data_IF_222084113423
#
_entry.id   IF_222084113423
#
_cell.length_a   1.000
_cell.length_b   1.000
_cell.length_c   1.000
_cell.angle_alpha   90.00
_cell.angle_beta   90.00
_cell.angle_gamma   90.00
#
_symmetry.space_group_name_H-M   'P 1'
#
loop_
_entity.id
_entity.type
_entity.pdbx_description
1 polymer ?
#
# COMPACT_ATOMS: atom_id res chain seq x y z
N UNK A 1 11.32 11.88 -5.93
CA UNK A 1 11.39 10.99 -6.83
C UNK A 1 9.65 10.63 -7.03
N UNK A 2 9.01 10.62 -5.15
CA UNK A 2 7.82 10.46 -5.38
C UNK A 2 6.88 11.43 -6.06
N UNK A 3 7.28 12.85 -5.96
CA UNK A 3 6.73 13.87 -6.70
C UNK A 3 6.08 14.03 -7.73
N UNK A 4 7.39 13.66 -8.36
CA UNK A 4 7.66 13.23 -10.25
C UNK A 4 6.48 12.27 -10.89
N UNK A 5 6.16 11.07 -10.14
CA UNK A 5 5.30 9.69 -10.08
C UNK A 5 4.20 10.34 -9.92
N UNK A 6 3.80 11.47 -9.47
CA UNK A 6 2.51 11.82 -8.82
C UNK A 6 2.30 12.73 -9.86
N UNK A 7 3.24 13.84 -10.89
CA UNK A 7 2.77 14.69 -11.43
C UNK A 7 2.51 13.77 -12.96
N UNK A 8 3.25 12.67 -13.16
CA UNK A 8 3.26 11.72 -14.18
C UNK A 8 1.98 10.72 -14.13
N UNK A 9 1.21 10.33 -12.76
CA UNK A 9 -0.20 10.19 -13.08
C UNK A 9 -1.43 11.19 -13.35
N UNK A 10 -0.61 12.87 -12.97
CA UNK A 10 -1.79 13.70 -13.10
C UNK A 10 -1.91 13.76 -14.90
N UNK A 11 -0.28 13.38 -15.30
CA UNK A 11 -0.82 13.80 -16.98
C UNK A 11 -1.09 12.31 -17.85
N UNK A 12 -0.74 11.22 -17.01
CA UNK A 12 -1.58 10.06 -17.79
C UNK A 12 -2.82 10.18 -17.52
N UNK A 13 -3.80 10.93 -16.38
CA UNK A 13 -4.91 10.78 -16.50
C UNK A 13 -4.93 11.89 -17.61
N UNK A 14 -4.68 13.10 -17.43
CA UNK A 14 -4.66 13.68 -18.67
C UNK A 14 -5.03 13.62 -19.70
N UNK A 15 -4.38 12.37 -20.65
CA UNK A 15 -4.23 12.15 -21.83
C UNK A 15 -5.44 11.26 -21.66
N UNK A 16 -5.85 10.93 -20.98
CA UNK A 16 -7.50 10.14 -21.20
C UNK A 16 -8.66 10.60 -20.72
N UNK A 17 -8.25 11.81 -20.64
CA UNK A 17 -9.99 12.27 -20.46
C UNK A 17 -10.25 13.48 -21.26
N UNK A 18 -11.07 13.91 -21.21
CA UNK A 18 -12.01 14.63 -22.78
C UNK A 18 -11.73 16.64 -21.85
N UNK A 19 -11.64 16.94 -20.91
CA UNK A 19 -11.88 18.20 -20.05
C UNK A 19 -11.22 17.80 -18.95
N UNK A 20 -10.26 19.07 -18.32
CA UNK A 20 -9.58 19.42 -16.96
C UNK A 20 -10.76 19.10 -15.69
N UNK A 21 -11.83 19.19 -15.90
CA UNK A 21 -12.30 18.55 -14.74
C UNK A 21 -12.62 17.34 -14.45
N UNK A 22 -12.68 16.49 -15.97
CA UNK A 22 -12.89 15.02 -15.97
C UNK A 22 -11.65 14.40 -15.15
N UNK A 23 -10.34 15.37 -16.30
CA UNK A 23 -9.10 15.00 -15.23
C UNK A 23 -9.30 15.25 -13.77
N UNK A 24 -9.50 16.15 -13.53
CA UNK A 24 -9.76 16.01 -11.88
C UNK A 24 -10.46 15.37 -10.83
N UNK A 25 -11.38 14.81 -11.49
CA UNK A 25 -11.92 14.03 -10.74
C UNK A 25 -11.51 12.39 -10.66
N UNK A 26 -11.22 12.48 -11.82
CA UNK A 26 -10.56 10.95 -12.53
C UNK A 26 -9.21 11.13 -11.21
N UNK A 27 -8.08 11.37 -11.17
CA UNK A 27 -7.26 11.95 -10.37
C UNK A 27 -7.29 11.85 -9.01
N UNK A 28 -8.49 12.39 -8.42
CA UNK A 28 -8.75 12.18 -7.11
C UNK A 28 -9.72 10.54 -6.51
N UNK A 29 -10.11 10.51 -7.63
CA UNK A 29 -10.51 9.22 -7.65
C UNK A 29 -9.38 7.98 -7.59
N UNK A 30 -8.39 8.07 -8.20
CA UNK A 30 -7.19 7.06 -8.15
C UNK A 30 -6.40 7.61 -6.71
N UNK A 31 -6.28 8.79 -6.39
CA UNK A 31 -5.45 8.76 -5.17
C UNK A 31 -6.75 8.36 -3.70
N UNK A 32 -7.70 8.39 -3.87
CA UNK A 32 -8.15 8.09 -2.78
C UNK A 32 -8.70 6.14 -3.23
N UNK A 33 -8.01 5.83 -4.35
CA UNK A 33 -7.60 4.57 -4.28
C UNK A 33 -6.90 4.23 -3.71
N UNK A 34 -5.35 5.00 -3.94
CA UNK A 34 -4.17 4.86 -3.27
C UNK A 34 -4.73 4.98 -1.96
N UNK A 35 -5.01 6.04 -1.32
CA UNK A 35 -5.40 6.00 0.51
C UNK A 35 -6.04 4.63 0.77
N UNK A 36 -6.75 4.17 0.25
CA UNK A 36 -7.85 2.71 0.62
C UNK A 36 -7.15 1.82 0.53
N UNK A 37 -6.08 1.45 -0.18
CA UNK A 37 -5.02 0.01 0.16
C UNK A 37 -4.16 0.75 1.43
N UNK A 38 -4.21 1.23 2.13
CA UNK A 38 -3.23 1.16 3.69
C UNK A 38 -4.55 0.74 4.55
N UNK A 39 -5.97 0.35 4.81
CA UNK A 39 -6.44 -0.01 5.37
C UNK A 39 -6.56 -1.73 4.59
N UNK A 40 -6.43 -1.71 3.63
CA UNK A 40 -6.67 -3.58 3.06
C UNK A 40 -5.10 -4.14 3.09
N UNK A 41 -4.00 -3.57 3.04
CA UNK A 41 -2.87 -3.88 3.41
C UNK A 41 -2.57 -4.49 4.37
N UNK A 42 -3.03 -3.42 5.69
CA UNK A 42 -3.09 -3.33 7.04
C UNK A 42 -3.57 -5.01 7.05
N UNK A 43 -5.04 -4.94 6.86
CA UNK A 43 -5.56 -6.40 7.03
C UNK A 43 -4.89 -7.75 6.48
N UNK A 44 -4.45 -7.41 5.38
CA UNK A 44 -3.09 -8.64 4.72
C UNK A 44 -2.13 -8.67 5.99
N UNK A 45 -1.66 -7.84 6.05
CA UNK A 45 -0.69 -7.70 6.82
C UNK A 45 -0.30 -8.41 8.04
N UNK A 46 -1.52 -8.19 8.81
CA UNK A 46 -1.98 -8.74 10.23
C UNK A 46 -2.29 -10.48 9.93
N UNK A 47 -2.88 -10.70 9.08
CA UNK A 47 -3.12 -12.46 8.35
C UNK A 47 -1.92 -12.71 8.24
N UNK A 48 -0.89 -12.11 7.50
CA UNK A 48 0.07 -12.80 6.81
C UNK A 48 1.62 -12.95 8.07
N UNK A 49 1.59 -12.15 9.08
CA UNK A 49 2.12 -12.13 10.57
C UNK A 49 1.82 -13.07 11.27
N UNK A 50 0.51 -13.49 11.45
CA UNK A 50 -0.54 -14.32 11.98
C UNK A 50 0.37 -16.02 11.46
N UNK A 51 -0.20 -16.31 10.10
CA UNK A 51 0.11 -17.16 9.90
C UNK A 51 1.81 -17.44 10.07
N UNK A 52 2.41 -16.45 9.46
CA UNK A 52 3.76 -16.91 9.77
C UNK A 52 4.40 -17.44 10.71
N UNK A 53 3.79 -16.64 12.21
CA UNK A 53 3.92 -17.22 13.64
C UNK A 53 3.33 -18.60 13.93
N UNK A 54 2.23 -18.72 13.52
CA UNK A 54 1.53 -19.82 13.48
C UNK A 54 2.13 -20.87 12.53
N UNK A 55 3.21 -20.65 11.38
CA UNK A 55 3.80 -21.55 10.02
C UNK A 55 3.72 -22.95 10.30
N UNK A 56 4.55 -23.09 11.82
CA UNK A 56 4.75 -24.88 11.84
C UNK A 56 3.05 -25.67 12.07
N UNK A 57 2.34 -24.88 13.06
CA UNK A 57 1.23 -25.50 14.01
C UNK A 57 -0.28 -24.98 12.42
N UNK A 58 -0.31 -24.18 11.44
CA UNK A 58 -0.61 -24.34 10.08
C UNK A 58 -0.41 -24.82 8.94
N UNK A 59 1.14 -25.39 9.25
CA UNK A 59 1.72 -26.07 8.10
C UNK A 59 1.92 -25.30 6.64
N UNK A 60 1.70 -23.69 6.95
CA UNK A 60 2.28 -22.68 6.22
C UNK A 60 3.59 -23.22 6.01
N UNK A 61 4.18 -22.70 4.28
CA UNK A 61 5.62 -23.17 4.31
C UNK A 61 5.82 -21.33 3.63
N UNK A 62 7.14 -20.38 4.10
CA UNK A 62 7.16 -19.62 3.82
C UNK A 62 8.69 -19.49 2.73
N UNK A 63 8.94 -18.72 1.78
CA UNK A 63 10.57 -19.49 0.70
C UNK A 63 11.58 -18.14 1.62
N UNK A 64 12.61 -18.39 1.47
CA UNK A 64 13.59 -17.49 2.74
C UNK A 64 13.34 -16.54 2.43
N UNK A 65 13.19 -15.93 0.98
CA UNK A 65 12.83 -14.18 0.80
C UNK A 65 12.03 -13.73 1.66
N UNK A 66 10.58 -14.30 1.85
CA UNK A 66 9.47 -13.90 2.76
C UNK A 66 10.18 -14.07 4.54
N UNK A 67 10.72 -14.64 4.32
CA UNK A 67 11.39 -15.02 6.08
C UNK A 67 11.69 -14.12 6.30
N UNK A 68 13.09 -13.65 5.44
CA UNK A 68 14.10 -12.52 5.63
C UNK A 68 13.08 -10.84 6.10
N UNK A 69 12.19 -10.78 4.84
CA UNK A 69 11.34 -9.66 4.11
C UNK A 69 10.19 -9.66 5.74
N UNK A 70 9.40 -10.59 6.15
CA UNK A 70 8.64 -10.29 7.30
C UNK A 70 9.08 -10.07 8.52
N UNK A 71 10.23 -11.26 8.62
CA UNK A 71 11.14 -10.56 10.01
C UNK A 71 11.83 -9.54 10.28
N UNK A 72 12.09 -8.76 9.17
CA UNK A 72 12.55 -7.10 9.61
C UNK A 72 11.24 -6.46 9.66
N UNK A 73 10.17 -6.81 9.29
CA UNK A 73 8.99 -6.14 9.05
C UNK A 73 8.03 -6.36 10.22
N UNK A 74 8.00 -7.26 11.00
CA UNK A 74 6.51 -7.61 12.01
C UNK A 74 7.66 -6.11 13.10
N UNK A 75 8.88 -6.27 13.72
CA UNK A 75 9.25 -5.21 14.91
C UNK A 75 8.70 -4.08 14.42
N UNK A 76 8.98 -3.38 13.06
CA UNK A 76 8.35 -2.15 12.70
C UNK A 76 7.19 -2.18 12.62
N UNK A 77 6.53 -2.39 12.29
CA UNK A 77 4.76 -2.61 11.88
C UNK A 77 4.40 -2.65 13.65
N UNK A 78 4.86 -3.36 14.29
CA UNK A 78 4.13 -3.54 15.78
C UNK A 78 4.82 -2.53 16.54
N UNK A 79 5.77 -1.96 16.53
CA UNK A 79 6.32 -0.85 17.35
C UNK A 79 5.98 0.78 17.08
N UNK A 80 4.72 0.37 16.14
CA UNK A 80 4.15 1.84 15.58
C UNK A 80 5.36 2.34 14.50
N UNK A 81 6.75 2.06 14.36
CA UNK A 81 7.52 2.64 13.33
C UNK A 81 7.03 2.59 11.95
N UNK A 82 6.25 2.35 11.63
CA UNK A 82 5.97 2.70 10.29
C UNK A 82 5.11 4.11 9.76
N UNK A 83 5.41 4.87 9.11
CA UNK A 83 5.05 6.24 8.64
C UNK A 83 3.94 5.80 7.39
N UNK A 84 2.77 6.06 7.10
CA UNK A 84 1.52 5.77 6.11
C UNK A 84 1.58 7.25 5.59
N UNK A 85 1.61 7.29 3.94
CA UNK A 85 1.20 8.62 3.30
C UNK A 85 0.13 8.51 2.67
N UNK A 86 -0.53 9.21 3.27
CA UNK A 86 -1.87 9.45 2.80
C UNK A 86 -1.99 11.07 1.60
N UNK A 87 -2.30 10.65 0.20
CA UNK A 87 -2.95 11.85 -0.29
C UNK A 87 -3.80 12.90 -0.05
N UNK A 88 -5.31 12.18 1.18
CA UNK A 88 -6.23 13.04 1.44
C UNK A 88 -6.18 12.67 2.83
N UNK A 89 -5.90 14.09 3.80
CA UNK A 89 -6.13 13.87 5.39
C UNK A 89 -7.62 12.39 5.85
N UNK A 90 -6.95 11.92 6.62
CA UNK A 90 -8.51 11.26 6.98
C UNK A 90 -9.61 12.31 7.96
#
# INVERSE_FOLDING_TARGET
>A
MRVNYIKELRRSVGKATNNSGQTWQRFFQLTKLLDAMHDLVGNLLDFCFYTFRESQALKVEFPEMLVEIISDQIPKVESGNTHTLYFHKK
#
